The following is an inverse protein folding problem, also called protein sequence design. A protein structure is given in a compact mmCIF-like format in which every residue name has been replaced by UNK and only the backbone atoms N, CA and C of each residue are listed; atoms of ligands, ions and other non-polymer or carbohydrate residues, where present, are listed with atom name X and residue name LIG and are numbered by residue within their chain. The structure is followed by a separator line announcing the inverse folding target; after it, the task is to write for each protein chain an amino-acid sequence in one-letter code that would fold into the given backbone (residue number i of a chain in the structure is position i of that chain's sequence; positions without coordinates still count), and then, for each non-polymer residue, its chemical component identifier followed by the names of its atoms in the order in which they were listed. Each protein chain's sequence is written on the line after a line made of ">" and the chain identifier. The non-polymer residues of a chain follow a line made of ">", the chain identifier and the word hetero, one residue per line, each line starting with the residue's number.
data_IF_403670804667
#
_entry.id   IF_403670804667
#
_cell.length_a   1.000
_cell.length_b   1.000
_cell.length_c   1.000
_cell.angle_alpha   90.00
_cell.angle_beta   90.00
_cell.angle_gamma   90.00
#
_symmetry.space_group_name_H-M   'P 1'
#
loop_
_entity.id
_entity.type
_entity.pdbx_description
1 polymer ?
#
# COMPACT_ATOMS: atom_id res chain seq x y z
N UNK A 1 6.89 30.63 -1.59
CA UNK A 1 8.20 30.19 -0.56
C UNK A 1 7.69 29.01 -0.04
N UNK A 2 6.54 28.56 0.78
CA UNK A 2 6.13 27.36 1.07
C UNK A 2 6.12 26.24 0.02
N UNK A 3 5.51 26.60 -0.99
CA UNK A 3 5.60 25.36 -2.16
C UNK A 3 7.03 25.27 -2.69
N UNK A 4 8.01 25.62 -2.72
CA UNK A 4 9.20 25.60 -2.93
C UNK A 4 10.21 24.65 -2.31
N UNK A 5 10.06 24.85 -0.54
CA UNK A 5 10.15 24.10 -0.03
C UNK A 5 9.77 22.34 0.61
N UNK A 6 8.22 22.71 0.35
CA UNK A 6 7.36 21.41 0.28
C UNK A 6 7.90 20.86 -0.77
N UNK A 7 8.21 21.18 -1.95
CA UNK A 7 8.73 20.68 -3.10
C UNK A 7 10.12 20.14 -3.00
N UNK A 8 11.08 20.50 -2.04
CA UNK A 8 12.34 20.21 -2.03
C UNK A 8 13.05 20.69 -3.01
N UNK A 9 12.72 21.89 -3.53
CA UNK A 9 13.49 22.63 -4.59
C UNK A 9 14.40 23.66 -3.77
N UNK A 10 14.32 23.90 -2.89
CA UNK A 10 14.85 24.84 -1.60
C UNK A 10 15.14 24.45 -0.22
N UNK A 11 16.18 24.79 0.37
CA UNK A 11 16.38 24.79 1.94
C UNK A 11 16.72 26.08 2.52
N UNK A 12 16.31 26.23 3.78
CA UNK A 12 16.14 27.51 4.60
C UNK A 12 17.20 26.71 5.51
N UNK A 13 18.14 27.35 5.75
CA UNK A 13 19.15 27.53 6.67
C UNK A 13 19.09 28.63 7.62
N UNK A 14 18.64 29.13 8.90
CA UNK A 14 18.35 30.36 9.88
C UNK A 14 20.05 30.67 10.05
N UNK A 15 19.72 32.20 9.90
CA UNK A 15 21.06 32.83 9.74
C UNK A 15 21.94 32.56 7.73
N UNK A 16 20.95 31.84 7.10
CA UNK A 16 22.05 31.89 5.84
C UNK A 16 21.17 31.81 4.84
N UNK A 17 20.11 32.02 4.72
CA UNK A 17 18.96 32.42 4.02
C UNK A 17 18.27 30.80 3.23
N UNK A 18 17.78 31.07 1.64
CA UNK A 18 17.32 29.97 1.29
C UNK A 18 18.13 29.65 0.21
N UNK A 19 18.84 28.56 0.10
CA UNK A 19 19.51 28.11 -1.11
C UNK A 19 18.66 27.04 -1.74
N UNK A 20 19.12 26.91 -3.00
CA UNK A 20 18.22 26.03 -4.02
C UNK A 20 19.11 24.73 -3.80
N UNK A 21 18.40 23.39 -3.47
CA UNK A 21 18.79 22.23 -3.12
C UNK A 21 19.38 21.56 -4.80
N UNK A 22 20.47 21.24 -4.39
CA UNK A 22 21.09 20.90 -6.58
C UNK A 22 20.35 19.55 -6.40
N UNK A 23 19.88 19.66 -7.93
CA UNK A 23 19.36 18.28 -9.10
C UNK A 23 20.04 17.39 -7.94
N UNK A 24 21.03 16.67 -7.64
CA UNK A 24 21.48 15.33 -7.75
C UNK A 24 21.36 15.05 -6.49
N UNK A 25 20.75 15.98 -5.69
CA UNK A 25 20.57 16.11 -3.83
C UNK A 25 18.51 15.87 -4.29
N UNK A 26 18.53 16.11 -4.60
CA UNK A 26 16.71 16.05 -5.54
C UNK A 26 16.37 14.55 -5.40
N UNK A 27 16.00 13.74 -4.75
CA UNK A 27 15.84 12.48 -4.30
C UNK A 27 14.70 12.79 -3.83
N UNK A 28 13.57 12.73 -4.76
CA UNK A 28 11.59 13.05 -4.15
C UNK A 28 11.29 12.26 -5.11
N UNK A 29 10.89 10.99 -5.41
CA UNK A 29 10.00 10.69 -5.71
C UNK A 29 8.99 10.99 -4.96
N UNK A 30 7.48 11.92 -5.70
CA UNK A 30 6.22 12.37 -5.08
C UNK A 30 5.26 12.06 -5.08
N UNK A 31 4.77 11.19 -4.27
CA UNK A 31 3.70 11.46 -4.05
C UNK A 31 2.77 12.71 -3.27
N UNK A 32 2.23 12.75 -4.29
CA UNK A 32 1.26 14.11 -3.30
C UNK A 32 0.28 13.58 -2.33
N UNK A 33 0.28 14.09 -1.37
CA UNK A 33 -0.88 13.61 -0.25
C UNK A 33 -2.06 13.83 -1.02
N UNK A 34 -2.71 14.57 -1.95
CA UNK A 34 -4.01 14.70 -2.47
C UNK A 34 -4.67 13.36 -2.59
N UNK A 35 -5.94 13.08 -2.69
CA UNK A 35 -6.45 11.99 -3.30
C UNK A 35 -5.95 11.97 -4.61
N UNK A 36 -6.00 10.79 -4.95
CA UNK A 36 -5.62 10.50 -6.35
C UNK A 36 -6.60 10.53 -7.49
N UNK A 37 -6.64 11.18 -8.68
CA UNK A 37 -7.72 10.92 -9.35
C UNK A 37 -8.11 9.65 -10.44
N UNK A 38 -9.01 9.28 -11.33
CA UNK A 38 -9.10 7.92 -11.26
C UNK A 38 -7.56 6.96 -12.47
N UNK A 39 -7.42 7.95 -13.04
CA UNK A 39 -6.13 7.73 -13.86
C UNK A 39 -4.86 7.49 -13.42
N UNK A 40 -4.57 8.55 -12.24
CA UNK A 40 -3.58 8.62 -11.39
C UNK A 40 -3.48 7.08 -10.21
N UNK A 41 -4.80 6.19 -9.86
CA UNK A 41 -5.14 5.40 -9.19
C UNK A 41 -4.39 4.20 -9.76
N UNK A 42 -5.02 4.20 -11.51
CA UNK A 42 -4.71 2.97 -12.57
C UNK A 42 -3.08 2.90 -12.76
N UNK A 43 -2.24 3.96 -12.95
CA UNK A 43 -0.76 4.04 -12.81
C UNK A 43 -0.19 4.01 -11.82
N UNK A 44 -1.01 4.07 -10.75
CA UNK A 44 -0.51 3.21 -8.92
C UNK A 44 -0.30 2.06 -9.05
N UNK A 45 -1.46 1.57 -9.25
CA UNK A 45 -1.92 -0.17 -9.16
C UNK A 45 -1.00 -0.90 -10.13
N UNK A 46 -0.69 -0.34 -11.51
CA UNK A 46 0.46 -0.69 -12.14
C UNK A 46 1.39 -0.77 -11.77
N UNK A 47 1.80 0.17 -10.86
CA UNK A 47 3.43 0.16 -10.17
C UNK A 47 2.97 -0.98 -8.88
N UNK A 48 2.01 -1.10 -8.68
CA UNK A 48 1.81 -1.91 -7.43
C UNK A 48 2.49 -3.29 -7.55
N UNK A 49 1.31 -3.87 -8.79
CA UNK A 49 1.27 -5.16 -9.21
C UNK A 49 2.84 -6.06 -8.98
N UNK A 50 3.52 -5.66 -10.07
CA UNK A 50 4.46 -6.46 -10.19
C UNK A 50 5.52 -6.11 -8.49
N UNK A 51 5.68 -5.19 -7.82
CA UNK A 51 6.32 -5.59 -6.52
C UNK A 51 5.35 -6.33 -5.54
N UNK A 52 3.87 -5.88 -5.32
CA UNK A 52 3.15 -6.68 -4.31
C UNK A 52 3.16 -8.13 -4.66
N UNK A 53 3.29 -8.44 -5.80
CA UNK A 53 3.49 -10.05 -6.19
C UNK A 53 4.92 -10.61 -5.79
N UNK A 54 5.85 -9.68 -5.95
CA UNK A 54 6.87 -10.31 -5.38
C UNK A 54 7.40 -10.23 -4.12
N UNK A 55 6.93 -9.16 -3.47
CA UNK A 55 7.03 -9.36 -1.50
C UNK A 55 6.05 -10.40 -1.33
N UNK A 56 4.89 -11.05 -1.79
CA UNK A 56 3.68 -12.23 -1.37
C UNK A 56 5.13 -13.29 -1.78
N UNK A 57 5.92 -13.41 -3.21
CA UNK A 57 6.46 -14.33 -3.36
C UNK A 57 7.33 -14.50 -2.44
N UNK A 58 8.21 -13.48 -2.30
CA UNK A 58 9.55 -13.49 -0.85
C UNK A 58 8.62 -13.59 0.18
N UNK A 59 7.86 -13.11 0.83
CA UNK A 59 7.01 -13.50 2.17
C UNK A 59 6.65 -15.09 1.93
N UNK A 60 6.11 -16.08 1.34
CA UNK A 60 5.97 -17.05 1.39
C UNK A 60 7.01 -17.55 1.86
N UNK A 61 8.52 -17.51 0.51
CA UNK A 61 9.81 -18.03 1.30
C UNK A 61 10.67 -17.93 2.40
N UNK A 62 10.52 -16.78 2.62
CA UNK A 62 10.89 -16.00 3.87
C UNK A 62 10.28 -16.19 5.43
N UNK A 63 8.89 -15.66 5.43
CA UNK A 63 8.77 -15.50 6.55
C UNK A 63 9.18 -16.36 7.97
N UNK A 64 8.86 -15.49 8.66
CA UNK A 64 9.11 -15.89 10.22
C UNK A 64 7.63 -16.36 10.78
N UNK A 65 7.66 -17.00 11.97
CA UNK A 65 6.65 -17.35 12.68
C UNK A 65 5.71 -15.82 13.42
N UNK A 66 6.85 -14.32 13.83
CA UNK A 66 6.03 -13.46 14.04
C UNK A 66 5.64 -12.30 13.14
N UNK A 67 6.65 -12.63 11.66
CA UNK A 67 5.73 -11.60 10.32
C UNK A 67 4.54 -12.73 10.28
N UNK A 68 4.37 -13.82 10.34
CA UNK A 68 3.10 -14.74 9.80
C UNK A 68 1.77 -14.07 10.72
N UNK A 69 2.32 -14.11 12.25
CA UNK A 69 1.55 -12.98 13.30
C UNK A 69 0.90 -11.71 12.91
N UNK A 70 1.70 -11.03 12.65
CA UNK A 70 1.91 -9.49 11.96
C UNK A 70 0.90 -9.16 10.57
N UNK A 71 0.86 -10.11 10.06
CA UNK A 71 -0.36 -10.36 8.91
C UNK A 71 -1.52 -10.69 9.11
N UNK A 72 -1.62 -11.63 9.80
CA UNK A 72 -2.55 -11.85 10.30
C UNK A 72 -3.49 -11.13 11.54
N UNK A 73 -2.69 -10.39 12.15
CA UNK A 73 -3.05 -9.55 12.61
C UNK A 73 -3.88 -8.35 11.91
N UNK A 74 -3.27 -7.89 11.48
CA UNK A 74 -3.56 -6.99 10.19
C UNK A 74 -5.11 -7.33 9.68
N UNK A 75 -4.91 -8.99 9.42
CA UNK A 75 -6.72 -8.91 8.74
C UNK A 75 -7.40 -8.95 9.82
N UNK A 76 -7.32 -9.74 10.87
CA UNK A 76 -8.36 -9.80 12.35
C UNK A 76 -8.58 -8.44 12.20
N UNK A 77 -7.71 -7.45 12.25
CA UNK A 77 -8.03 -5.95 12.49
C UNK A 77 -8.97 -5.68 11.16
N UNK A 78 -9.14 -5.89 10.04
CA UNK A 78 -9.73 -5.39 8.55
C UNK A 78 -11.40 -5.84 9.15
N UNK A 79 -11.41 -7.19 9.65
CA UNK A 79 -12.11 -8.44 9.63
C UNK A 79 -12.95 -7.53 10.66
N UNK A 80 -12.83 -7.12 12.24
CA UNK A 80 -13.45 -6.59 13.50
C UNK A 80 -13.35 -4.76 12.99
N UNK A 81 -13.41 -4.27 11.99
CA UNK A 81 -13.46 -3.09 11.92
C UNK A 81 -15.04 -3.13 11.29
N UNK A 82 -15.79 -1.85 11.70
CA UNK A 82 -17.00 -1.18 11.11
C UNK A 82 -16.50 -0.62 9.63
N UNK A 83 -17.28 -1.31 9.02
CA UNK A 83 -17.88 -0.68 7.26
C UNK A 83 -16.51 0.40 7.01
N UNK A 84 -15.61 0.15 6.26
CA UNK A 84 -14.06 0.71 5.91
C UNK A 84 -13.97 2.22 6.36
N UNK A 85 -14.36 2.17 7.90
CA UNK A 85 -14.36 2.92 8.63
C UNK A 85 -12.55 3.61 8.25
N UNK A 86 -11.99 4.82 8.84
CA UNK A 86 -10.33 4.89 8.86
C UNK A 86 -9.72 3.92 9.88
N UNK A 87 -9.91 2.91 10.65
CA UNK A 87 -9.22 1.94 11.49
C UNK A 87 -9.09 0.63 9.86
N UNK A 88 -10.49 0.48 9.81
CA UNK A 88 -10.18 -0.66 8.29
C UNK A 88 -9.56 -0.42 6.82
N UNK A 89 -9.30 1.19 6.98
CA UNK A 89 -8.78 0.99 5.63
C UNK A 89 -6.98 1.29 6.23
N UNK A 90 -6.83 1.45 7.53
CA UNK A 90 -5.37 1.71 8.21
C UNK A 90 -4.91 0.16 8.34
N UNK A 91 -6.09 -1.04 8.52
CA UNK A 91 -5.59 -2.34 8.65
C UNK A 91 -5.27 -3.03 7.04
N UNK A 92 -6.01 -2.30 5.93
CA UNK A 92 -5.51 -2.79 4.77
C UNK A 92 -4.31 -2.72 4.74
N UNK A 93 -4.00 -1.57 4.66
CA UNK A 93 -2.55 -0.65 4.27
C UNK A 93 -1.62 -1.39 4.99
N UNK A 94 -1.76 -2.17 6.44
CA UNK A 94 -0.75 -2.47 7.46
C UNK A 94 -0.93 -3.75 6.80
N UNK A 95 -1.59 -4.77 6.17
CA UNK A 95 -1.50 -5.85 6.08
C UNK A 95 -1.09 -5.81 4.54
N UNK A 96 -0.79 -5.11 3.40
CA UNK A 96 0.32 -5.08 2.87
C UNK A 96 2.01 -4.72 2.97
N UNK A 97 1.96 -3.72 3.89
CA UNK A 97 3.39 -3.34 4.44
C UNK A 97 3.79 -4.58 5.32
N UNK A 98 2.91 -5.23 6.10
CA UNK A 98 3.45 -6.71 6.93
C UNK A 98 3.89 -7.61 5.88
N UNK A 99 3.27 -7.96 4.75
CA UNK A 99 3.98 -8.84 3.68
C UNK A 99 5.37 -8.21 3.15
N UNK A 100 5.25 -7.07 2.90
CA UNK A 100 5.99 -6.57 2.48
C UNK A 100 7.54 -6.51 3.38
N UNK A 101 7.30 -6.45 4.95
CA UNK A 101 8.02 -6.54 6.06
C UNK A 101 8.87 -7.82 5.98
N UNK A 102 8.35 -9.09 5.79
CA UNK A 102 8.21 -10.45 5.32
C UNK A 102 8.99 -10.90 4.22
N UNK A 103 9.36 -9.96 3.64
CA UNK A 103 10.29 -10.45 2.66
C UNK A 103 11.70 -10.64 3.00
N UNK A 104 11.91 -9.81 3.97
CA UNK A 104 13.36 -9.59 5.14
C UNK A 104 14.15 -8.67 4.22
N UNK A 105 13.74 -7.79 3.19
CA UNK A 105 14.20 -7.03 2.42
C UNK A 105 13.14 -5.43 2.68
N UNK A 106 14.09 -4.74 3.77
CA UNK A 106 13.73 -3.39 4.21
C UNK A 106 13.46 -2.30 3.18
N UNK A 107 13.58 -2.44 1.72
CA UNK A 107 13.10 -1.68 0.94
C UNK A 107 11.55 -1.65 -0.13
N UNK A 108 11.35 -3.12 0.14
CA UNK A 108 10.15 -3.29 0.23
C UNK A 108 9.27 -2.81 1.01
N UNK A 109 9.31 -2.68 2.60
CA UNK A 109 8.61 -2.08 3.65
C UNK A 109 8.95 -0.93 3.92
N UNK A 110 9.77 0.10 2.96
CA UNK A 110 9.91 1.37 2.79
C UNK A 110 9.51 1.80 1.97
N UNK A 111 9.19 1.08 0.54
CA UNK A 111 8.03 1.52 -0.42
C UNK A 111 6.72 1.39 -0.04
N UNK A 112 6.49 0.18 0.39
CA UNK A 112 4.81 0.09 1.22
C UNK A 112 4.58 1.16 1.89
N UNK A 113 5.04 1.35 2.87
CA UNK A 113 4.75 2.38 3.94
C UNK A 113 4.56 3.78 3.00
N UNK A 114 5.72 4.29 2.26
CA UNK A 114 5.64 5.25 1.89
C UNK A 114 4.45 5.55 0.60
N UNK A 115 3.92 4.62 0.21
CA UNK A 115 2.60 4.51 -0.64
C UNK A 115 1.59 4.60 -0.06
N UNK A 116 1.94 3.85 1.07
CA UNK A 116 0.65 3.91 2.08
C UNK A 116 -0.20 5.34 2.79
N UNK A 117 0.63 6.37 2.93
CA UNK A 117 0.32 7.77 2.66
C UNK A 117 -0.84 8.22 1.67
N UNK A 118 -0.62 7.99 1.09
CA UNK A 118 -1.17 8.68 -0.65
C UNK A 118 -1.86 7.85 -0.68
N UNK A 119 -2.17 6.39 -0.72
CA UNK A 119 -3.02 5.37 -1.35
C UNK A 119 -4.36 5.44 0.00
N UNK A 120 -4.02 5.97 1.65
CA UNK A 120 -5.45 5.88 2.60
C UNK A 120 -6.31 7.05 2.15
N UNK A 121 -5.98 8.56 1.77
CA UNK A 121 -7.06 9.15 1.23
C UNK A 121 -7.95 8.78 -0.17
N UNK A 122 -7.29 8.32 -0.40
CA UNK A 122 -8.18 7.49 -2.25
C UNK A 122 -8.79 6.54 -2.03
N UNK A 123 -8.20 5.46 -1.12
CA UNK A 123 -8.79 4.74 -0.90
C UNK A 123 -10.22 4.84 0.00
N UNK A 124 -9.96 5.66 0.89
CA UNK A 124 -11.13 6.32 1.98
C UNK A 124 -12.28 6.98 1.06
N UNK A 125 -11.62 7.64 -0.06
CA UNK A 125 -12.54 8.45 -1.08
C UNK A 125 -13.39 7.07 -1.57
N UNK A 126 -13.11 6.58 -2.37
CA UNK A 126 -13.54 5.60 -3.50
C UNK A 126 -14.61 4.62 -2.75
N UNK A 127 -14.22 4.03 -1.31
CA UNK A 127 -14.93 3.04 -0.39
C UNK A 127 -16.08 3.85 0.31
N UNK A 128 -16.24 5.56 0.38
CA UNK A 128 -17.32 5.43 0.83
C UNK A 128 -18.47 6.47 -0.53
N UNK A 129 -17.84 6.35 -1.50
CA UNK A 129 -18.34 6.72 -3.21
C UNK A 129 -19.31 5.17 -3.22
N UNK A 130 -18.73 4.32 -3.09
CA UNK A 130 -18.78 2.61 -3.60
C UNK A 130 -20.51 2.37 -2.94
N UNK A 131 -21.30 1.84 -4.37
CA UNK A 131 -22.62 1.24 -3.80
C UNK A 131 -22.67 -0.39 -3.26
N UNK A 132 -21.55 -0.80 -3.58
CA UNK A 132 -21.41 -2.21 -3.74
C UNK A 132 -21.38 -2.35 -2.36
N UNK A 133 -22.19 -3.65 -1.31
CA UNK A 133 -22.13 -4.19 -0.03
C UNK A 133 -20.71 -4.66 0.13
N UNK A 134 -20.33 -5.53 -0.48
CA UNK A 134 -19.84 -6.86 -0.96
C UNK A 134 -18.60 -6.72 -0.84
N UNK A 135 -18.10 -5.21 -1.24
CA UNK A 135 -16.77 -4.90 -1.19
C UNK A 135 -15.75 -5.71 0.31
N UNK A 136 -16.10 -5.52 1.10
CA UNK A 136 -15.12 -5.54 2.45
C UNK A 136 -15.21 -7.17 2.29
N UNK A 137 -16.55 -8.00 2.19
CA UNK A 137 -16.54 -9.63 2.17
C UNK A 137 -15.58 -10.31 1.32
N UNK A 138 -15.45 -9.83 0.06
CA UNK A 138 -14.79 -9.78 -0.96
C UNK A 138 -13.29 -9.38 -0.39
N UNK A 139 -13.12 -8.58 -0.50
CA UNK A 139 -11.33 -8.08 -0.03
C UNK A 139 -10.84 -8.99 1.05
N UNK A 140 -11.89 -9.04 2.36
CA UNK A 140 -11.30 -9.93 2.98
C UNK A 140 -10.86 -11.53 2.74
N UNK A 141 -11.68 -12.29 1.95
CA UNK A 141 -11.56 -13.46 0.97
C UNK A 141 -10.07 -13.72 0.48
N UNK A 142 -10.41 -12.42 -0.30
CA UNK A 142 -8.45 -12.01 -1.34
C UNK A 142 -7.52 -11.83 -0.39
N UNK A 143 -7.65 -11.61 0.69
CA UNK A 143 -6.77 -11.83 1.54
C UNK A 143 -6.11 -12.65 2.39
N UNK A 144 -7.83 -13.81 2.82
CA UNK A 144 -7.29 -14.67 3.14
C UNK A 144 -6.52 -15.73 2.18
N UNK A 145 -6.98 -15.81 0.85
CA UNK A 145 -6.21 -16.59 -0.52
C UNK A 145 -4.51 -16.00 -0.22
N UNK A 146 -4.11 -14.60 -0.12
CA UNK A 146 -2.69 -14.49 0.34
C UNK A 146 -2.38 -15.25 1.42
N UNK A 147 -2.90 -15.05 2.59
CA UNK A 147 -2.36 -15.61 3.55
C UNK A 147 -2.19 -17.12 3.97
N UNK A 148 -2.88 -17.79 3.27
CA UNK A 148 -2.91 -19.19 3.11
C UNK A 148 -1.63 -19.67 2.37
N UNK A 149 -1.55 -19.18 1.38
CA UNK A 149 -0.54 -19.11 0.67
C UNK A 149 0.38 -18.85 0.42
N UNK A 150 0.87 -18.05 1.69
CA UNK A 150 2.20 -17.20 2.24
C UNK A 150 2.28 -18.55 3.65
N UNK A 151 1.45 -18.95 4.23
CA UNK A 151 1.17 -19.80 5.23
C UNK A 151 1.66 -21.23 4.41
N UNK A 152 1.46 -21.48 3.77
CA UNK A 152 1.87 -22.64 2.71
C UNK A 152 2.99 -22.85 2.33
N UNK A 153 3.61 -21.85 2.13
CA UNK A 153 5.16 -21.64 1.87
C UNK A 153 4.85 -22.17 0.22
N UNK A 154 3.55 -21.47 -0.60
CA UNK A 154 4.03 -21.69 -1.84
C UNK A 154 4.30 -20.51 -2.61
N UNK A 155 5.13 -19.96 -2.92
CA UNK A 155 5.39 -18.35 -3.41
C UNK A 155 4.82 -18.62 -5.05
N UNK A 156 4.24 -19.32 -5.68
CA UNK A 156 3.54 -19.06 -6.98
C UNK A 156 2.29 -18.70 -6.94
N UNK A 157 1.25 -19.53 -5.84
CA UNK A 157 0.29 -19.39 -4.94
C UNK A 157 -0.21 -18.16 -4.33
N UNK A 158 0.90 -17.35 -3.85
CA UNK A 158 0.83 -16.08 -3.29
C UNK A 158 0.98 -15.28 -4.32
N UNK A 159 1.87 -15.02 -5.05
CA UNK A 159 2.15 -14.21 -6.24
C UNK A 159 0.85 -13.86 -6.90
N UNK A 160 0.31 -15.26 -7.36
CA UNK A 160 -0.86 -15.19 -8.10
C UNK A 160 -1.96 -14.85 -6.95
N UNK A 161 -2.36 -14.72 -5.71
CA UNK A 161 -3.69 -14.17 -4.93
C UNK A 161 -3.40 -13.15 -5.04
N UNK A 162 -2.26 -12.30 -4.51
CA UNK A 162 -1.95 -11.20 -4.99
C UNK A 162 -2.22 -9.71 -6.28
N UNK A 163 -1.84 -11.23 -7.36
CA UNK A 163 -1.76 -10.40 -8.59
C UNK A 163 -3.73 -10.31 -8.45
N UNK A 164 -4.40 -11.23 -8.25
CA UNK A 164 -5.76 -10.90 -8.34
C UNK A 164 -6.68 -10.10 -7.46
N UNK A 165 -5.97 -10.29 -6.05
CA UNK A 165 -6.54 -9.39 -5.11
C UNK A 165 -6.18 -7.55 -5.43
N UNK A 166 -5.24 -7.09 -6.46
CA UNK A 166 -5.11 -5.84 -7.11
C UNK A 166 -5.38 -5.77 -8.37
N UNK A 167 -5.99 -6.83 -9.20
CA UNK A 167 -6.27 -6.46 -10.48
C UNK A 167 -7.99 -6.41 -9.82
N UNK A 168 -8.23 -7.10 -8.72
CA UNK A 168 -10.15 -6.67 -8.07
C UNK A 168 -10.50 -5.20 -7.34
N UNK A 169 -9.24 -5.39 -6.73
CA UNK A 169 -9.06 -3.62 -6.21
C UNK A 169 -9.18 -2.38 -7.25
N UNK A 170 -8.55 -2.78 -8.52
CA UNK A 170 -8.13 -1.89 -9.60
C UNK A 170 -9.86 -1.89 -10.41
N UNK A 171 -10.42 -2.69 -10.29
CA UNK A 171 -11.35 -2.71 -11.46
C UNK A 171 -12.86 -2.17 -9.92
N UNK A 172 -12.94 -2.28 -8.67
CA UNK A 172 -13.70 -1.47 -7.59
C UNK A 172 -13.59 -0.47 -7.90
N UNK A 173 -12.22 -0.22 -7.88
CA UNK A 173 -11.96 1.48 -7.75
C UNK A 173 -12.24 2.43 -9.12
N UNK A 174 -12.15 2.14 -10.37
CA UNK A 174 -12.70 2.72 -11.44
C UNK A 174 -13.89 2.18 -12.29
N UNK A 175 -14.64 1.10 -11.65
CA UNK A 175 -15.64 0.89 -12.28
C UNK A 175 -16.87 1.80 -11.34
N UNK A 176 -17.09 2.60 -12.11
CA UNK A 176 -18.87 3.94 -11.98
C UNK A 176 -18.92 4.01 -13.17
#
# INVERSE_FOLDING_TARGET
>A
MSRLKSDGLVESRQGSGVSVIPLSLRRSFKLHEAVLGPQQVIELLELRRPLEMASAQLAAERHTSEDLREINDAQQRMKISLDWSDEGVQADLDFHHAIAKATGNPFYADFMAFLGGALRATILTARSESKNPNIKSITLEEHLMIVQAIEARDPGAAGHAMLLHLQGASQRMTAE
#
